data_IF_287944292192
#
_entry.id   IF_287944292192
#
_cell.length_a   1.000
_cell.length_b   1.000
_cell.length_c   1.000
_cell.angle_alpha   90.00
_cell.angle_beta   90.00
_cell.angle_gamma   90.00
#
_symmetry.space_group_name_H-M   'P 1'
#
loop_
_entity.id
_entity.type
_entity.pdbx_description
1 polymer ?
#
# COMPACT_ATOMS: atom_id res chain seq x y z
N UNK A 1 -3.08 -25.89 -10.91
CA UNK A 1 -4.60 -25.43 -11.25
C UNK A 1 -5.67 -25.29 -12.11
N UNK A 2 -6.69 -25.03 -12.74
CA UNK A 2 -7.17 -24.75 -13.86
C UNK A 2 -7.98 -23.55 -13.82
N UNK A 3 -8.09 -22.77 -14.60
CA UNK A 3 -9.10 -21.34 -14.48
C UNK A 3 -9.93 -22.08 -15.38
N UNK A 4 -11.42 -21.63 -15.00
CA UNK A 4 -12.36 -21.44 -15.72
C UNK A 4 -12.67 -21.90 -16.99
N UNK A 5 -11.50 -21.10 -17.92
CA UNK A 5 -11.51 -20.73 -19.50
C UNK A 5 -10.40 -21.73 -19.96
N UNK A 6 -9.61 -22.89 -18.44
CA UNK A 6 -8.63 -23.93 -19.51
C UNK A 6 -7.41 -23.41 -19.18
N UNK A 7 -7.06 -21.87 -18.66
CA UNK A 7 -6.13 -21.90 -18.61
C UNK A 7 -5.13 -22.41 -17.50
N UNK A 8 -4.17 -23.16 -17.77
CA UNK A 8 -3.41 -23.89 -16.49
C UNK A 8 -2.44 -22.76 -15.48
N UNK A 9 -2.93 -22.60 -14.51
CA UNK A 9 -2.48 -21.84 -13.12
C UNK A 9 -1.38 -22.90 -12.33
N UNK A 10 -0.48 -22.02 -12.36
CA UNK A 10 0.82 -22.92 -11.80
C UNK A 10 1.06 -22.16 -10.70
N UNK A 11 1.28 -23.20 -8.99
CA UNK A 11 0.99 -22.48 -7.94
C UNK A 11 1.92 -23.63 -7.21
N UNK A 12 2.28 -22.65 -5.98
CA UNK A 12 3.55 -23.41 -5.07
C UNK A 12 2.65 -23.18 -3.64
N UNK A 13 2.90 -23.97 -3.13
CA UNK A 13 2.45 -23.60 -1.24
C UNK A 13 3.73 -24.16 -0.56
N UNK A 14 3.05 -23.39 1.03
CA UNK A 14 4.26 -23.58 1.59
C UNK A 14 3.77 -22.94 3.39
N UNK A 15 4.22 -23.82 4.17
CA UNK A 15 3.70 -24.11 5.51
C UNK A 15 2.45 -25.58 5.50
N UNK A 16 1.93 -25.12 7.11
CA UNK A 16 0.88 -26.15 7.34
C UNK A 16 -0.48 -25.64 6.76
N UNK A 17 -1.15 -26.78 5.73
CA UNK A 17 -2.16 -26.70 4.84
C UNK A 17 -3.54 -26.63 6.16
N UNK A 18 -3.25 -26.64 7.34
CA UNK A 18 -4.04 -26.82 8.50
C UNK A 18 -4.66 -25.09 9.14
N UNK A 19 -3.08 -24.38 8.67
CA UNK A 19 -3.34 -23.13 9.20
C UNK A 19 -3.84 -22.24 8.25
N UNK A 20 -4.19 -20.48 8.70
CA UNK A 20 -4.94 -19.63 8.08
C UNK A 20 -4.56 -19.30 6.39
N UNK A 21 -4.92 -19.48 5.47
CA UNK A 21 -4.28 -19.34 4.21
C UNK A 21 -4.41 -18.01 3.89
N UNK A 22 -2.96 -17.77 3.12
CA UNK A 22 -2.28 -16.81 3.15
C UNK A 22 -1.99 -16.51 1.47
N UNK A 23 -2.89 -16.14 0.54
CA UNK A 23 -2.76 -16.34 -1.35
C UNK A 23 -1.42 -14.72 -1.08
N UNK A 24 -0.67 -15.06 -1.61
CA UNK A 24 0.47 -14.08 -2.51
C UNK A 24 0.48 -13.71 -3.82
N UNK A 25 -0.18 -12.67 -4.31
CA UNK A 25 -0.54 -12.01 -6.29
C UNK A 25 0.28 -11.51 -6.51
N UNK A 26 1.57 -12.02 -7.43
CA UNK A 26 2.43 -10.64 -7.98
C UNK A 26 2.20 -9.83 -8.57
N UNK A 27 3.00 -9.07 -9.64
CA UNK A 27 2.41 -8.24 -10.31
C UNK A 27 3.38 -8.39 -12.01
N UNK A 28 3.37 -7.59 -12.44
CA UNK A 28 4.27 -7.21 -13.65
C UNK A 28 5.60 -6.78 -13.51
N UNK A 29 6.73 -6.90 -13.97
CA UNK A 29 6.61 -8.27 -14.84
C UNK A 29 7.14 -9.08 -14.40
N UNK A 30 6.75 -9.55 -13.07
CA UNK A 30 7.68 -10.72 -12.19
C UNK A 30 6.90 -11.99 -12.37
N UNK A 31 7.07 -13.20 -11.90
CA UNK A 31 6.44 -14.29 -11.30
C UNK A 31 6.16 -14.11 -9.82
N UNK A 32 5.77 -15.39 -9.78
CA UNK A 32 5.66 -15.77 -8.42
C UNK A 32 7.03 -15.21 -7.22
N UNK A 33 8.17 -15.92 -7.87
CA UNK A 33 9.28 -15.85 -7.25
C UNK A 33 9.51 -14.30 -6.53
N UNK A 34 8.86 -13.23 -6.97
CA UNK A 34 9.17 -11.86 -6.10
C UNK A 34 7.90 -12.39 -4.26
N UNK A 35 7.90 -13.51 -4.47
CA UNK A 35 7.37 -13.56 -2.95
C UNK A 35 8.19 -14.68 -2.16
N UNK A 36 9.43 -15.30 -2.52
CA UNK A 36 9.98 -16.04 -1.67
C UNK A 36 10.48 -15.76 -0.57
N UNK A 37 10.87 -14.54 -0.22
CA UNK A 37 11.38 -13.99 0.67
C UNK A 37 10.23 -13.61 2.45
N UNK A 38 8.88 -13.60 1.49
CA UNK A 38 8.14 -12.98 2.10
C UNK A 38 7.41 -14.59 2.80
N UNK A 39 7.24 -15.33 1.87
CA UNK A 39 6.91 -17.10 2.00
C UNK A 39 7.86 -17.19 3.11
N UNK A 40 9.29 -17.21 3.01
CA UNK A 40 10.20 -17.95 4.12
C UNK A 40 9.49 -16.95 5.40
N UNK A 41 9.13 -16.45 5.40
CA UNK A 41 8.84 -15.77 7.11
C UNK A 41 7.06 -15.79 7.65
N UNK A 42 6.50 -16.19 6.57
CA UNK A 42 5.17 -16.46 6.36
C UNK A 42 4.86 -17.90 6.93
N UNK A 43 5.57 -18.92 6.29
CA UNK A 43 5.25 -20.23 6.24
C UNK A 43 5.16 -21.19 7.64
N UNK A 44 5.97 -20.25 8.39
CA UNK A 44 6.16 -21.01 10.17
C UNK A 44 5.05 -20.66 10.50
N UNK A 45 3.54 -20.04 10.36
CA UNK A 45 2.63 -19.75 11.09
C UNK A 45 1.51 -19.58 9.84
N UNK A 46 1.28 -19.61 8.90
CA UNK A 46 0.50 -19.67 8.07
C UNK A 46 1.11 -21.04 6.19
N UNK A 47 -0.66 -21.40 6.02
CA UNK A 47 -0.47 -22.15 5.19
C UNK A 47 -0.39 -20.68 3.80
N UNK A 48 1.10 -20.67 2.95
CA UNK A 48 1.13 -20.01 1.83
C UNK A 48 1.65 -20.52 0.51
N UNK A 49 0.44 -19.32 0.02
CA UNK A 49 0.19 -19.60 -1.53
C UNK A 49 0.44 -19.21 -2.44
N UNK A 50 1.81 -19.15 -3.31
CA UNK A 50 1.91 -18.41 -4.52
C UNK A 50 1.78 -19.08 -5.79
N UNK A 51 1.01 -18.18 -6.58
CA UNK A 51 0.71 -18.57 -8.36
C UNK A 51 1.17 -17.35 -9.33
N UNK A 52 1.58 -17.86 -10.12
CA UNK A 52 2.03 -17.74 -11.18
C UNK A 52 1.08 -16.63 -11.52
N UNK A 53 0.51 -15.02 -12.14
CA UNK A 53 -0.58 -15.26 -12.97
C UNK A 53 -0.30 -15.56 -14.47
N UNK A 54 -1.06 -15.55 -15.20
CA UNK A 54 -1.43 -16.30 -16.63
C UNK A 54 -0.74 -15.13 -17.46
N UNK A 55 0.22 -15.67 -18.18
CA UNK A 55 1.26 -15.20 -18.93
C UNK A 55 2.28 -14.86 -18.57
N UNK A 56 2.62 -15.23 -17.08
CA UNK A 56 3.84 -15.02 -16.54
C UNK A 56 4.13 -16.37 -15.84
N UNK A 57 5.61 -16.71 -15.87
CA UNK A 57 6.28 -18.25 -14.80
C UNK A 57 6.04 -19.42 -15.29
N UNK A 58 5.66 -20.49 -14.86
CA UNK A 58 4.91 -21.59 -15.26
C UNK A 58 3.21 -21.39 -15.65
N UNK A 59 2.55 -20.47 -15.87
CA UNK A 59 1.14 -21.01 -16.35
C UNK A 59 1.37 -20.43 -17.81
N UNK A 60 -0.12 -20.99 -17.83
CA UNK A 60 -0.38 -20.96 -19.24
C UNK A 60 -0.48 -19.29 -20.04
N UNK A 61 0.22 -19.02 -21.02
CA UNK A 61 0.10 -17.92 -21.97
C UNK A 61 -0.86 -17.74 -22.78
N UNK A 62 -1.86 -17.30 -22.77
CA UNK A 62 -3.12 -17.66 -24.03
C UNK A 62 -2.72 -16.56 -24.61
N UNK A 63 -2.98 -16.42 -26.03
CA UNK A 63 -2.42 -15.88 -27.38
C UNK A 63 -3.56 -14.02 -27.23
N UNK A 64 -4.86 -14.50 -26.68
CA UNK A 64 -6.14 -13.26 -27.31
C UNK A 64 -5.62 -12.37 -25.86
N UNK A 65 -5.83 -11.07 -26.41
CA UNK A 65 -5.92 -10.02 -24.92
C UNK A 65 -6.89 -10.14 -24.42
N UNK A 66 -8.25 -10.89 -24.63
CA UNK A 66 -9.32 -10.87 -24.48
C UNK A 66 -9.56 -11.83 -22.78
N UNK A 67 -8.25 -12.76 -22.96
CA UNK A 67 -8.06 -13.32 -21.51
C UNK A 67 -7.17 -13.08 -21.03
N UNK A 68 -6.91 -11.65 -20.92
CA UNK A 68 -6.41 -10.75 -19.84
C UNK A 68 -7.38 -9.93 -18.91
N UNK A 69 -8.43 -10.36 -19.05
CA UNK A 69 -9.57 -9.46 -18.64
C UNK A 69 -9.49 -9.71 -17.17
N UNK A 70 -9.79 -8.63 -16.24
CA UNK A 70 -9.49 -8.27 -15.15
C UNK A 70 -10.53 -9.47 -14.62
N UNK A 71 -11.79 -9.85 -15.01
CA UNK A 71 -12.79 -11.02 -14.90
C UNK A 71 -12.37 -12.39 -14.74
N UNK A 72 -11.19 -12.50 -15.71
CA UNK A 72 -10.52 -13.99 -16.09
C UNK A 72 -9.29 -13.78 -14.58
N UNK A 73 -8.87 -12.61 -14.81
CA UNK A 73 -7.94 -12.98 -13.43
C UNK A 73 -8.77 -13.07 -11.92
N UNK A 74 -9.68 -12.83 -12.01
CA UNK A 74 -10.29 -12.96 -10.67
C UNK A 74 -10.99 -14.92 -10.75
N UNK A 75 -11.04 -15.34 -11.99
CA UNK A 75 -11.53 -16.64 -12.43
C UNK A 75 -10.32 -17.60 -12.05
N UNK A 76 -9.22 -17.21 -12.29
CA UNK A 76 -8.11 -17.60 -11.56
C UNK A 76 -7.70 -17.58 -10.31
N UNK A 77 -7.74 -16.48 -9.50
CA UNK A 77 -7.65 -16.27 -8.12
C UNK A 77 -9.19 -17.75 -7.33
N UNK A 78 -10.00 -17.35 -8.02
CA UNK A 78 -11.39 -18.62 -7.61
C UNK A 78 -11.07 -20.07 -7.60
N UNK A 79 -10.18 -20.12 -9.01
CA UNK A 79 -9.77 -21.65 -9.13
C UNK A 79 -8.91 -21.76 -8.20
N UNK A 80 -7.93 -20.98 -7.43
CA UNK A 80 -6.86 -21.34 -6.57
C UNK A 80 -7.41 -21.50 -5.50
N UNK A 81 -8.22 -20.32 -5.49
CA UNK A 81 -9.22 -20.35 -3.70
C UNK A 81 -9.58 -21.87 -3.41
N UNK A 82 -10.45 -22.33 -4.54
CA UNK A 82 -11.34 -23.54 -4.77
C UNK A 82 -10.26 -24.87 -4.05
N UNK A 83 -8.97 -24.84 -4.49
CA UNK A 83 -8.25 -25.96 -4.42
C UNK A 83 -7.55 -25.61 -2.75
N UNK A 84 -7.11 -24.40 -2.66
CA UNK A 84 -6.17 -24.33 -1.62
C UNK A 84 -6.89 -23.96 -0.09
N UNK A 85 -8.22 -23.64 -0.08
CA UNK A 85 -9.09 -22.94 1.16
C UNK A 85 -10.63 -23.47 0.67
N UNK A 86 -10.96 -24.33 0.26
CA UNK A 86 -12.40 -24.96 -0.11
C UNK A 86 -12.85 -23.96 1.58
N UNK A 87 -13.10 -24.31 2.18
CA UNK A 87 -14.19 -24.34 3.41
C UNK A 87 -14.05 -22.88 4.36
N UNK A 88 -13.01 -22.20 3.67
CA UNK A 88 -12.25 -21.48 4.96
C UNK A 88 -12.05 -19.75 3.66
N UNK A 89 -12.23 -18.90 3.95
CA UNK A 89 -12.15 -17.56 3.21
C UNK A 89 -10.38 -17.41 3.39
N UNK A 90 -9.72 -17.13 2.19
CA UNK A 90 -8.50 -16.76 2.96
C UNK A 90 -7.91 -15.43 2.64
N UNK A 91 -6.71 -15.21 3.05
CA UNK A 91 -6.20 -13.66 3.36
C UNK A 91 -5.48 -13.51 1.66
N UNK A 92 -5.36 -12.18 1.28
CA UNK A 92 -4.70 -11.71 0.05
C UNK A 92 -3.78 -10.90 0.05
N UNK A 93 -2.50 -11.00 0.03
CA UNK A 93 -1.01 -9.93 -0.32
C UNK A 93 -1.17 -10.16 -1.42
N UNK A 94 -1.20 -8.72 -2.09
CA UNK A 94 -0.94 -8.90 -3.62
C UNK A 94 0.15 -7.35 -3.52
N UNK A 95 0.88 -7.66 -4.78
CA UNK A 95 2.18 -6.40 -5.20
C UNK A 95 1.57 -6.25 -6.51
N UNK A 96 1.50 -4.92 -7.19
CA UNK A 96 1.62 -4.65 -9.01
C UNK A 96 0.06 -4.77 -9.01
N UNK A 97 0.03 -5.41 -10.53
CA UNK A 97 -1.24 -5.92 -10.96
C UNK A 97 -1.36 -6.77 -10.23
N UNK A 98 -0.69 -7.80 -9.14
CA UNK A 98 -1.61 -9.01 -8.35
C UNK A 98 -2.32 -7.86 -7.43
N UNK A 99 -1.83 -6.20 -7.30
CA UNK A 99 -2.73 -5.90 -6.21
C UNK A 99 -3.91 -5.32 -7.32
N UNK A 100 -3.78 -5.00 -8.36
CA UNK A 100 -4.76 -4.39 -9.51
C UNK A 100 -6.50 -5.27 -9.25
N UNK A 101 -5.88 -6.64 -9.69
CA UNK A 101 -6.13 -7.76 -10.10
C UNK A 101 -7.13 -8.11 -8.46
N UNK A 102 -6.20 -8.09 -7.44
CA UNK A 102 -7.07 -8.40 -6.06
C UNK A 102 -7.79 -7.11 -5.75
N UNK A 103 -7.70 -6.05 -5.97
CA UNK A 103 -8.81 -4.92 -6.14
C UNK A 103 -10.23 -5.04 -6.50
N UNK A 104 -10.37 -6.19 -7.86
CA UNK A 104 -11.04 -6.01 -9.03
C UNK A 104 -11.66 -7.59 -8.42
N UNK A 105 -11.13 -8.99 -7.82
CA UNK A 105 -11.43 -9.19 -7.05
C UNK A 105 -12.39 -9.56 -5.88
N UNK A 106 -12.14 -8.38 -5.14
CA UNK A 106 -12.49 -8.43 -2.98
C UNK A 106 -13.10 -7.34 -3.32
N UNK A 107 -13.58 -6.49 -4.66
CA UNK A 107 -14.91 -5.98 -4.83
C UNK A 107 -15.78 -5.90 -5.49
N UNK A 108 -15.67 -7.58 -6.52
CA UNK A 108 -16.34 -7.97 -7.03
C UNK A 108 -17.66 -8.52 -5.86
N UNK A 109 -18.37 -9.55 -6.99
CA UNK A 109 -19.25 -10.27 -6.11
C UNK A 109 -18.71 -11.77 -6.16
N UNK A 110 -18.24 -12.01 -7.17
CA UNK A 110 -17.85 -13.64 -7.64
C UNK A 110 -16.81 -14.21 -6.31
N UNK A 111 -16.14 -13.35 -5.78
CA UNK A 111 -15.40 -13.88 -4.33
C UNK A 111 -16.06 -13.62 -3.13
N UNK A 112 -17.38 -12.71 -3.25
CA UNK A 112 -17.80 -12.43 -2.01
C UNK A 112 -17.48 -13.89 -0.97
N UNK A 113 -17.29 -13.21 0.10
CA UNK A 113 -17.07 -14.69 1.36
C UNK A 113 -16.17 -15.29 0.81
N UNK A 114 -14.89 -15.35 0.46
CA UNK A 114 -14.09 -16.26 -0.11
C UNK A 114 -12.42 -15.63 0.39
N UNK A 115 -13.13 -14.13 0.65
CA UNK A 115 -11.86 -13.61 1.66
C UNK A 115 -11.67 -12.58 2.65
N UNK A 116 -11.07 -13.51 3.52
CA UNK A 116 -11.10 -12.70 4.74
C UNK A 116 -10.36 -11.53 4.83
N UNK A 117 -9.47 -11.33 4.45
CA UNK A 117 -8.67 -9.53 4.43
C UNK A 117 -7.49 -9.82 3.17
N UNK A 118 -7.30 -8.62 3.06
CA UNK A 118 -6.47 -7.84 1.74
C UNK A 118 -5.60 -7.18 1.89
N UNK A 119 -4.32 -7.35 1.50
CA UNK A 119 -2.84 -6.25 1.66
C UNK A 119 -2.64 -6.29 0.66
N UNK A 120 -2.84 -4.70 0.33
CA UNK A 120 -2.60 -4.18 -1.51
C UNK A 120 -1.29 -3.36 -0.63
N UNK A 121 -0.15 -3.69 -1.96
CA UNK A 121 1.34 -2.97 -2.10
C UNK A 121 1.13 -2.67 -3.58
N UNK A 122 1.55 -0.93 -4.05
CA UNK A 122 1.67 -0.58 -5.13
C UNK A 122 0.68 -0.60 -6.37
N UNK A 123 -0.39 -1.15 -5.91
CA UNK A 123 -1.17 -1.42 -7.28
C UNK A 123 -2.88 -1.18 -6.57
N UNK A 124 -3.09 0.05 -7.53
CA UNK A 124 -4.20 0.48 -6.95
C UNK A 124 -5.46 0.45 -8.06
N UNK A 125 -6.74 0.05 -7.11
CA UNK A 125 -7.75 -0.59 -8.02
C UNK A 125 -8.18 0.88 -9.14
N UNK A 126 -7.88 -0.32 -10.49
CA UNK A 126 -8.71 0.82 -11.57
C UNK A 126 -9.85 1.81 -11.63
N UNK A 127 -10.86 1.36 -10.83
CA UNK A 127 -11.75 1.86 -10.93
C UNK A 127 -11.62 2.99 -10.22
N UNK A 128 -11.12 2.78 -8.83
CA UNK A 128 -10.88 4.12 -7.71
C UNK A 128 -9.67 5.03 -8.50
N UNK A 129 -8.66 4.71 -9.21
CA UNK A 129 -8.18 5.29 -9.78
C UNK A 129 -9.13 6.32 -10.89
N UNK A 130 -9.94 5.86 -11.84
CA UNK A 130 -10.80 6.40 -12.85
C UNK A 130 -11.42 8.15 -11.88
N UNK A 131 -11.98 7.39 -11.06
CA UNK A 131 -12.97 8.16 -9.79
C UNK A 131 -12.11 8.94 -9.57
N UNK A 132 -10.90 8.77 -8.84
CA UNK A 132 -9.61 9.65 -8.78
C UNK A 132 -9.56 11.00 -9.34
N UNK A 133 -9.33 10.64 -10.64
CA UNK A 133 -8.75 11.34 -11.88
C UNK A 133 -10.20 12.67 -11.76
N UNK A 134 -11.14 11.62 -12.12
CA UNK A 134 -12.12 12.80 -12.66
C UNK A 134 -12.79 13.74 -11.56
N UNK A 135 -12.08 13.32 -9.65
CA UNK A 135 -13.04 14.61 -9.27
C UNK A 135 -11.70 15.38 -8.71
N UNK A 136 -10.34 14.75 -9.22
CA UNK A 136 -9.37 15.79 -9.30
C UNK A 136 -9.41 17.06 -10.17
N UNK A 137 -9.80 16.48 -11.39
CA UNK A 137 -9.80 17.20 -13.03
C UNK A 137 -11.09 18.52 -12.85
N UNK A 138 -12.14 18.31 -11.77
CA UNK A 138 -13.16 18.96 -11.44
C UNK A 138 -12.64 20.18 -11.19
N UNK A 139 -11.48 20.35 -10.05
CA UNK A 139 -11.04 21.50 -9.15
C UNK A 139 -9.65 22.37 -9.85
N UNK A 140 -9.75 23.37 -10.06
CA UNK A 140 -7.64 23.93 -10.50
C UNK A 140 -6.82 23.30 -9.09
N UNK A 141 -7.49 23.51 -8.05
CA UNK A 141 -6.33 22.76 -7.07
C UNK A 141 -5.78 21.76 -6.93
N UNK A 142 -6.45 20.66 -8.25
CA UNK A 142 -6.51 19.25 -7.77
C UNK A 142 -5.72 18.48 -9.25
N UNK A 143 -5.56 19.72 -9.78
CA UNK A 143 -4.31 19.74 -11.39
C UNK A 143 -2.87 19.24 -11.09
N UNK A 144 -2.06 19.63 -10.16
CA UNK A 144 -1.32 19.39 -9.81
C UNK A 144 -0.81 18.37 -9.46
N UNK A 145 -1.87 17.81 -8.33
CA UNK A 145 -1.20 15.84 -8.02
C UNK A 145 -1.63 15.12 -9.53
N UNK A 146 -3.02 15.74 -10.58
CA UNK A 146 -3.38 15.04 -11.52
C UNK A 146 -1.95 14.51 -12.58
N UNK A 147 -1.25 16.05 -12.88
CA UNK A 147 -0.35 15.94 -13.53
C UNK A 147 0.98 15.18 -12.94
N UNK A 148 1.34 15.28 -11.99
CA UNK A 148 2.09 14.40 -11.22
C UNK A 148 1.67 13.15 -11.62
N UNK A 149 0.59 12.51 -11.38
CA UNK A 149 0.47 11.08 -11.68
C UNK A 149 0.49 10.58 -13.09
N UNK A 150 -0.23 11.71 -14.28
CA UNK A 150 0.31 11.38 -15.52
C UNK A 150 1.86 11.39 -15.67
N UNK A 151 2.72 12.32 -15.01
CA UNK A 151 4.52 11.94 -15.40
C UNK A 151 4.54 10.70 -15.01
N UNK A 152 3.99 10.21 -14.06
CA UNK A 152 4.16 8.62 -13.53
C UNK A 152 3.33 7.30 -13.96
N UNK A 153 2.45 7.46 -15.13
CA UNK A 153 1.89 6.76 -15.85
C UNK A 153 2.25 7.30 -16.89
N UNK A 154 3.18 8.17 -17.64
CA UNK A 154 3.58 7.86 -18.61
C UNK A 154 3.84 6.05 -19.48
N UNK A 155 4.64 5.24 -18.86
CA UNK A 155 4.97 4.02 -19.11
C UNK A 155 3.73 3.08 -19.62
N UNK A 156 2.35 3.71 -19.29
CA UNK A 156 1.24 2.71 -19.56
C UNK A 156 0.58 2.90 -20.87
N UNK A 157 0.91 4.52 -21.26
CA UNK A 157 0.65 4.94 -22.65
C UNK A 157 1.66 4.31 -23.75
N UNK A 158 3.16 4.10 -23.30
CA UNK A 158 4.18 3.59 -24.06
C UNK A 158 3.91 2.06 -23.94
N UNK A 159 3.29 1.29 -22.87
CA UNK A 159 2.19 -0.41 -23.16
C UNK A 159 1.53 -0.23 -24.23
N UNK A 160 1.06 0.54 -24.88
CA UNK A 160 0.02 0.60 -25.17
C UNK A 160 0.20 0.62 -27.02
N UNK A 161 1.44 1.20 -27.02
CA UNK A 161 1.69 1.01 -28.56
C UNK A 161 2.22 -0.60 -29.07
N UNK A 162 1.85 -0.58 -30.26
CA UNK A 162 1.50 -1.56 -31.05
C UNK A 162 4.06 -1.85 -31.07
N UNK A 163 4.03 -3.63 -30.78
CA UNK A 163 5.57 -3.59 -31.32
C UNK A 163 6.48 -2.99 -30.49
N UNK A 164 6.09 -1.62 -30.08
CA UNK A 164 7.55 -1.09 -29.46
C UNK A 164 7.72 -1.56 -28.14
N UNK A 165 7.00 -1.98 -26.78
CA UNK A 165 7.35 -2.62 -25.95
C UNK A 165 7.65 -4.02 -25.91
N UNK A 166 7.18 -4.69 -26.55
CA UNK A 166 7.61 -6.14 -27.32
C UNK A 166 9.25 -6.07 -27.52
N UNK A 167 9.84 -4.97 -28.64
CA UNK A 167 11.17 -5.19 -28.70
C UNK A 167 12.08 -4.38 -28.18
N UNK A 168 11.23 -3.45 -27.43
CA UNK A 168 12.45 -2.91 -26.08
C UNK A 168 12.58 -4.08 -24.97
N UNK A 169 11.68 -4.99 -24.18
CA UNK A 169 12.07 -6.13 -23.95
C UNK A 169 12.97 -7.45 -24.33
N UNK A 170 12.41 -7.66 -25.75
CA UNK A 170 13.74 -8.35 -26.65
C UNK A 170 14.64 -8.15 -26.77
N UNK A 171 15.32 -6.65 -27.49
CA UNK A 171 16.21 -6.14 -27.44
C UNK A 171 16.95 -5.92 -25.89
N UNK A 172 16.53 -6.13 -24.70
CA UNK A 172 17.14 -6.34 -23.48
C UNK A 172 17.28 -4.57 -23.39
N UNK A 173 16.66 -3.56 -24.25
CA UNK A 173 16.79 -1.96 -23.35
C UNK A 173 15.90 -1.83 -22.28
N UNK A 174 15.15 -2.70 -22.42
CA UNK A 174 13.75 -2.67 -21.49
C UNK A 174 14.30 -2.77 -19.95
N UNK A 175 14.50 -4.40 -19.92
CA UNK A 175 15.69 -4.53 -18.83
C UNK A 175 16.75 -3.37 -18.31
N UNK A 176 17.36 -3.18 -19.28
CA UNK A 176 18.22 -2.02 -19.16
C UNK A 176 17.58 -0.70 -18.32
N UNK A 177 16.64 -0.39 -18.75
CA UNK A 177 15.84 0.54 -18.46
C UNK A 177 15.19 0.49 -16.92
N UNK A 178 14.25 -0.42 -17.00
CA UNK A 178 13.99 -0.96 -15.72
C UNK A 178 15.17 -0.83 -14.25
N UNK A 179 16.19 -1.50 -14.56
CA UNK A 179 17.56 -1.78 -13.71
C UNK A 179 17.85 -0.23 -13.54
N UNK A 180 17.92 0.40 -13.84
CA UNK A 180 18.14 1.91 -13.87
C UNK A 180 16.95 2.93 -13.07
N UNK A 181 16.02 2.24 -13.21
CA UNK A 181 14.76 3.16 -12.59
C UNK A 181 14.49 2.63 -10.71
N UNK A 182 14.74 1.16 -10.77
CA UNK A 182 14.36 0.13 -9.77
C UNK A 182 15.44 -0.18 -9.33
N UNK A 183 16.67 -0.30 -9.77
CA UNK A 183 17.68 -0.93 -9.11
C UNK A 183 17.64 -2.55 -9.44
N UNK A 184 18.70 -3.21 -8.21
CA UNK A 184 18.33 -4.91 -8.25
C UNK A 184 17.11 -5.27 -7.65
N UNK A 185 16.56 -4.83 -7.28
CA UNK A 185 15.39 -5.28 -6.59
C UNK A 185 14.30 -5.65 -7.68
N UNK A 186 14.29 -4.76 -7.94
CA UNK A 186 13.89 -5.52 -9.78
C UNK A 186 13.60 -6.78 -10.62
N UNK A 187 14.53 -7.24 -10.28
CA UNK A 187 15.25 -8.75 -10.30
C UNK A 187 15.62 -8.97 -11.79
N UNK A 188 15.29 -10.09 -12.10
CA UNK A 188 15.81 -10.37 -13.65
C UNK A 188 14.66 -10.75 -14.38
N UNK A 189 13.44 -9.92 -14.25
CA UNK A 189 12.20 -10.53 -15.06
C UNK A 189 12.00 -11.39 -16.83
N UNK A 190 11.83 -12.55 -16.44
CA UNK A 190 12.11 -13.52 -17.89
C UNK A 190 11.30 -12.42 -19.20
N UNK A 191 11.77 -12.20 -20.18
CA UNK A 191 11.46 -11.70 -21.55
C UNK A 191 10.09 -11.88 -22.01
N UNK A 192 9.70 -13.63 -21.53
CA UNK A 192 8.62 -13.80 -21.96
C UNK A 192 7.40 -13.04 -21.06
N UNK A 193 8.03 -13.30 -19.84
CA UNK A 193 6.51 -12.64 -18.84
C UNK A 193 6.72 -10.88 -18.94
N UNK A 194 7.53 -10.56 -19.36
CA UNK A 194 7.34 -8.89 -19.64
C UNK A 194 6.77 -8.78 -20.89
N UNK A 195 7.05 -9.83 -21.60
CA UNK A 195 6.12 -9.68 -23.41
C UNK A 195 4.40 -9.67 -23.47
N UNK A 196 4.34 -10.50 -22.66
CA UNK A 196 3.22 -11.63 -22.33
C UNK A 196 2.05 -10.55 -21.45
N UNK A 197 3.11 -10.01 -20.33
CA UNK A 197 2.05 -9.37 -19.58
C UNK A 197 1.54 -8.28 -19.39
N UNK A 198 2.18 -7.09 -20.70
CA UNK A 198 2.02 -6.14 -21.55
C UNK A 198 0.33 -6.32 -21.60
N UNK A 199 -0.32 -7.67 -21.73
CA UNK A 199 -1.89 -7.54 -22.38
C UNK A 199 -2.91 -7.32 -20.83
N UNK A 200 -1.86 -7.75 -19.69
CA UNK A 200 -2.77 -7.17 -18.80
C UNK A 200 -3.26 -5.48 -18.99
N UNK A 201 -1.98 -4.64 -19.27
CA UNK A 201 -2.81 -3.41 -19.50
C UNK A 201 -3.35 -2.83 -20.41
N UNK A 202 -2.78 -3.43 -21.67
CA UNK A 202 -4.07 -3.74 -22.87
C UNK A 202 -5.33 -3.79 -22.63
N UNK A 203 -5.90 -4.92 -21.94
CA UNK A 203 -6.93 -5.72 -21.97
C UNK A 203 -7.63 -5.00 -21.30
N UNK A 204 -7.31 -4.14 -20.08
CA UNK A 204 -7.92 -3.32 -19.28
C UNK A 204 -8.16 -2.09 -18.43
N UNK A 205 -6.76 -1.26 -18.77
CA UNK A 205 -6.44 0.34 -18.34
C UNK A 205 -7.58 1.47 -18.78
N UNK A 206 -7.60 1.29 -20.06
CA UNK A 206 -8.66 2.02 -21.16
C UNK A 206 -9.60 1.41 -20.70
N UNK A 207 -10.13 0.60 -20.67
CA UNK A 207 -11.87 0.15 -20.24
C UNK A 207 -12.05 0.09 -18.86
N UNK A 208 -11.46 0.49 -17.95
CA UNK A 208 -11.94 0.49 -16.43
C UNK A 208 -12.08 2.23 -16.46
N UNK A 209 -10.77 2.95 -16.48
CA UNK A 209 -10.46 4.04 -16.37
C UNK A 209 -11.84 5.21 -17.26
N UNK A 210 -12.17 4.69 -18.32
CA UNK A 210 -13.33 5.18 -18.87
C UNK A 210 -14.20 4.60 -18.45
N UNK A 211 -14.75 3.81 -17.80
CA UNK A 211 -16.01 3.36 -16.94
C UNK A 211 -15.96 3.04 -15.56
N UNK A 212 -15.44 3.83 -14.75
CA UNK A 212 -14.81 3.55 -13.31
C UNK A 212 -16.43 2.81 -12.89
N UNK A 213 -16.09 2.20 -12.07
CA UNK A 213 -17.46 1.31 -10.94
C UNK A 213 -17.42 2.05 -9.90
N UNK A 214 -18.40 2.28 -8.69
CA UNK A 214 -18.46 2.13 -7.56
C UNK A 214 -18.38 0.75 -6.91
N UNK A 215 -17.04 0.61 -6.31
CA UNK A 215 -16.84 -1.01 -5.97
C UNK A 215 -16.23 -0.86 -4.53
N UNK A 216 -17.18 -1.09 -3.25
CA UNK A 216 -16.39 -0.93 -1.82
C UNK A 216 -15.79 -2.12 -1.41
N UNK A 217 -14.92 -2.20 -1.03
CA UNK A 217 -14.57 -3.54 -0.12
C UNK A 217 -15.01 -3.93 1.13
N UNK A 218 -15.90 -5.01 0.87
CA UNK A 218 -16.53 -5.35 2.70
C UNK A 218 -15.64 -5.92 3.68
N UNK A 219 -14.19 -6.64 2.99
CA UNK A 219 -13.56 -7.04 3.99
C UNK A 219 -12.48 -6.05 4.49
N UNK A 220 -11.48 -5.97 5.71
CA UNK A 220 -10.74 -5.40 5.98
C UNK A 220 -9.61 -5.58 5.23
N UNK A 221 -9.09 -4.27 4.70
CA UNK A 221 -7.75 -3.59 4.12
C UNK A 221 -6.69 -2.77 4.84
N UNK A 222 -5.90 -3.94 4.18
CA UNK A 222 -4.43 -2.85 4.50
C UNK A 222 -3.78 -2.68 3.13
N UNK A 223 -3.47 -1.12 3.40
CA UNK A 223 -2.55 -0.81 2.15
C UNK A 223 -1.28 -0.44 2.49
N UNK A 224 -0.29 -1.16 1.67
CA UNK A 224 1.36 -0.90 2.53
C UNK A 224 1.87 0.28 1.21
N UNK A 225 2.21 1.48 1.29
CA UNK A 225 2.33 2.48 0.38
C UNK A 225 3.91 2.71 0.24
N UNK A 226 4.87 2.21 -0.57
CA UNK A 226 6.40 2.80 -0.57
C UNK A 226 6.38 3.67 -0.70
N UNK A 227 7.43 4.99 -0.09
CA UNK A 227 7.10 6.39 -0.11
C UNK A 227 8.21 6.55 -1.58
N UNK A 228 9.10 5.88 -1.78
CA UNK A 228 9.97 5.84 -2.63
C UNK A 228 9.53 5.46 -4.20
N UNK A 229 8.25 5.00 -4.29
CA UNK A 229 7.66 3.86 -5.82
C UNK A 229 7.75 5.19 -7.00
N UNK A 230 8.81 4.76 -7.99
CA UNK A 230 8.91 5.98 -8.94
C UNK A 230 7.09 5.60 -10.04
N UNK A 231 6.82 4.51 -9.54
CA UNK A 231 5.30 4.12 -10.94
C UNK A 231 3.82 4.59 -10.22
N UNK A 232 4.01 4.39 -8.52
CA UNK A 232 2.50 4.44 -7.89
C UNK A 232 2.78 5.25 -6.75
N UNK A 233 2.39 6.70 -6.87
CA UNK A 233 2.27 7.85 -5.85
C UNK A 233 1.80 7.49 -4.53
N UNK A 234 2.20 7.86 -3.03
CA UNK A 234 1.59 7.02 -2.15
C UNK A 234 -0.21 7.73 -2.02
N UNK A 235 0.00 8.91 -2.50
CA UNK A 235 -1.55 9.57 -2.47
C UNK A 235 -2.71 8.56 -3.41
N UNK A 236 -2.44 8.09 -4.53
CA UNK A 236 -2.88 7.07 -5.04
C UNK A 236 -3.37 6.09 -4.84
N UNK A 237 -2.19 5.31 -3.96
CA UNK A 237 -2.52 4.03 -3.08
C UNK A 237 -3.64 4.34 -1.92
N UNK A 238 -3.59 5.49 -1.46
CA UNK A 238 -4.09 5.43 -0.07
C UNK A 238 -5.01 6.56 0.34
N UNK A 239 -5.41 6.93 -0.69
CA UNK A 239 -6.94 7.81 -0.92
C UNK A 239 -7.85 6.76 -1.50
N UNK A 240 -7.49 5.46 -0.70
CA UNK A 240 -9.17 4.49 -0.78
C UNK A 240 -10.24 4.29 0.05
N UNK A 241 -10.24 5.50 1.46
CA UNK A 241 -10.86 5.07 2.56
C UNK A 241 -12.30 5.11 2.28
N UNK A 242 -13.07 5.78 1.43
CA UNK A 242 -14.40 6.37 0.70
C UNK A 242 -14.71 4.35 0.35
N UNK A 243 -13.96 3.66 -0.29
CA UNK A 243 -14.15 2.17 -0.85
C UNK A 243 -13.49 1.47 0.14
N UNK A 244 -13.37 1.28 1.35
CA UNK A 244 -12.48 0.57 2.19
C UNK A 244 -12.52 0.98 3.30
N UNK A 245 -14.35 0.78 4.08
CA UNK A 245 -14.37 1.51 5.28
C UNK A 245 -13.69 0.59 6.49
N UNK A 246 -13.07 -0.28 6.58
CA UNK A 246 -12.15 -0.86 7.24
C UNK A 246 -10.86 -0.90 6.99
N UNK A 247 -10.16 0.20 6.94
CA UNK A 247 -8.82 0.51 6.28
C UNK A 247 -8.21 0.73 7.35
N UNK A 248 -6.74 -0.26 6.91
CA UNK A 248 -5.49 0.58 7.44
C UNK A 248 -4.41 0.59 6.46
N UNK A 249 -3.63 1.85 6.84
CA UNK A 249 -2.65 2.34 5.76
C UNK A 249 -1.37 2.47 6.72
N UNK A 250 0.06 1.95 5.78
CA UNK A 250 0.99 1.90 6.16
C UNK A 250 1.86 2.64 4.79
N UNK A 251 2.87 3.89 5.17
CA UNK A 251 4.09 4.05 4.42
C UNK A 251 4.89 3.43 4.66
N UNK A 252 5.64 3.14 3.78
CA UNK A 252 6.86 2.23 3.74
C UNK A 252 8.05 3.23 3.19
N UNK A 253 9.23 3.25 3.69
CA UNK A 253 10.78 3.63 3.22
C UNK A 253 10.91 2.34 2.16
N UNK A 254 11.34 2.74 0.56
CA UNK A 254 11.53 1.57 0.09
C UNK A 254 10.74 2.07 -1.49
N UNK A 255 11.55 0.85 -2.61
CA UNK A 255 10.76 1.44 -3.53
C UNK A 255 9.90 0.42 -3.63
N UNK A 256 9.31 0.41 -5.55
CA UNK A 256 8.25 -0.46 -6.07
C UNK A 256 8.36 -1.88 -5.62
N UNK A 257 9.97 -2.74 -5.70
CA UNK A 257 9.94 -3.89 -5.30
C UNK A 257 10.15 -3.96 -3.98
N UNK A 258 8.96 -3.17 -3.31
CA UNK A 258 9.55 -3.80 -1.26
C UNK A 258 9.18 -5.01 -1.14
N UNK A 259 8.18 -5.95 -1.97
CA UNK A 259 8.32 -7.56 -0.97
C UNK A 259 9.93 -8.06 -1.27
N UNK A 260 10.72 -7.60 -2.33
CA UNK A 260 11.96 -8.39 -2.66
C UNK A 260 13.24 -7.29 -1.11
N UNK A 261 13.46 -6.07 -1.55
CA UNK A 261 13.45 -5.15 -0.66
C UNK A 261 13.69 -5.64 0.87
N UNK A 262 12.65 -5.26 1.42
CA UNK A 262 12.02 -5.88 3.01
C UNK A 262 11.01 -6.89 3.24
N UNK A 263 11.28 -8.01 2.48
CA UNK A 263 10.24 -9.01 2.58
C UNK A 263 10.01 -9.60 4.46
N UNK A 264 11.02 -9.12 5.49
CA UNK A 264 10.37 -8.75 6.48
C UNK A 264 9.44 -7.99 6.71
N UNK A 265 9.42 -6.91 7.04
CA UNK A 265 8.36 -5.82 7.02
C UNK A 265 7.09 -6.12 6.48
N UNK A 266 7.03 -6.45 4.83
CA UNK A 266 6.25 -7.52 4.27
C UNK A 266 5.49 -8.24 5.04
N UNK A 267 6.04 -9.28 5.46
CA UNK A 267 5.39 -10.20 5.84
C UNK A 267 5.35 -9.88 7.52
N UNK A 268 5.67 -9.41 7.92
CA UNK A 268 5.26 -8.44 9.53
C UNK A 268 4.28 -8.12 9.27
N UNK A 269 4.04 -7.22 8.36
CA UNK A 269 2.60 -6.28 7.96
C UNK A 269 1.82 -7.32 7.50
N UNK A 270 1.34 -7.92 6.82
CA UNK A 270 0.68 -9.24 6.07
C UNK A 270 0.18 -9.70 7.49
N UNK A 271 1.06 -10.55 7.98
CA UNK A 271 0.75 -11.44 9.40
C UNK A 271 -0.05 -10.75 10.77
N UNK A 272 0.18 -9.27 10.99
CA UNK A 272 -0.78 -8.39 11.90
C UNK A 272 -2.12 -8.50 10.87
N UNK A 273 -2.05 -8.42 10.01
CA UNK A 273 -3.79 -8.18 9.66
C UNK A 273 -4.08 -9.27 9.34
N UNK A 274 -3.75 -10.19 8.89
CA UNK A 274 -3.93 -12.00 8.98
C UNK A 274 -4.71 -12.31 10.36
N UNK A 275 -3.77 -12.34 11.38
CA UNK A 275 -3.94 -12.59 12.57
C UNK A 275 -4.63 -11.53 13.32
N UNK A 276 -5.27 -10.57 13.03
CA UNK A 276 -6.54 -9.42 13.62
C UNK A 276 -7.78 -10.26 13.02
N UNK A 277 -7.42 -10.71 11.45
CA UNK A 277 -8.94 -11.49 10.77
C UNK A 277 -9.33 -12.79 11.36
N UNK A 278 -8.43 -13.31 11.72
CA UNK A 278 -8.46 -14.68 12.25
C UNK A 278 -8.94 -14.41 14.18
N UNK A 279 -9.16 -13.12 14.72
CA UNK A 279 -9.83 -13.11 15.55
C UNK A 279 -8.39 -12.95 17.34
N UNK A 280 -7.66 -12.68 16.68
CA UNK A 280 -6.44 -12.45 17.54
C UNK A 280 -7.04 -10.71 17.40
N UNK A 281 -6.37 -10.47 19.25
CA UNK A 281 -6.44 -8.61 19.58
C UNK A 281 -5.82 -7.99 18.55
N UNK A 282 -6.04 -6.60 18.33
CA UNK A 282 -5.71 -5.89 16.92
C UNK A 282 -3.76 -5.56 17.19
N UNK A 283 -2.90 -5.61 17.31
CA UNK A 283 -1.35 -5.32 17.63
C UNK A 283 -1.39 -3.88 18.01
N UNK A 284 -0.57 -3.05 18.48
CA UNK A 284 -0.28 -1.72 18.29
C UNK A 284 -0.28 -1.15 17.16
N UNK A 285 1.07 -2.24 16.54
CA UNK A 285 1.56 -1.25 15.22
C UNK A 285 0.08 -1.11 14.65
N UNK A 286 -0.56 -2.09 14.19
CA UNK A 286 -1.70 -2.44 13.69
C UNK A 286 -2.92 -1.23 14.04
N UNK A 287 -3.42 -1.03 15.15
CA UNK A 287 -4.01 0.01 15.49
C UNK A 287 -3.81 1.60 14.91
N UNK A 288 -2.05 1.83 15.08
CA UNK A 288 -1.79 2.97 14.38
C UNK A 288 -1.43 2.98 13.53
N UNK A 289 -1.47 2.07 12.13
CA UNK A 289 -2.37 2.16 10.99
C UNK A 289 -3.64 2.05 10.33
N UNK A 290 -4.57 2.22 10.93
CA UNK A 290 -5.81 2.46 11.24
C UNK A 290 -6.19 4.39 10.49
N UNK A 291 -6.99 3.83 9.46
CA UNK A 291 -7.31 5.26 8.40
C UNK A 291 -7.70 6.42 8.89
N UNK A 292 -8.59 5.93 10.24
CA UNK A 292 -9.12 6.81 10.70
C UNK A 292 -8.64 6.77 12.50
N UNK A 293 -8.69 8.13 13.13
CA UNK A 293 -8.70 8.57 14.44
C UNK A 293 -6.95 8.13 14.89
N UNK A 294 -6.86 8.16 16.10
CA UNK A 294 -5.27 7.99 16.68
C UNK A 294 -5.09 7.07 17.70
N UNK A 295 -6.27 5.99 17.11
CA UNK A 295 -5.55 4.92 18.16
C UNK A 295 -4.42 4.21 18.26
N UNK A 296 -3.87 3.70 19.33
CA UNK A 296 -2.48 3.48 19.66
C UNK A 296 -1.43 4.03 19.14
N UNK A 297 -1.66 5.34 18.95
CA UNK A 297 -0.46 6.85 18.71
C UNK A 297 -0.21 7.08 20.36
N UNK A 298 1.19 7.01 20.92
CA UNK A 298 1.69 7.79 21.51
C UNK A 298 1.94 9.10 21.08
N UNK A 299 1.31 9.99 21.87
CA UNK A 299 1.62 11.90 21.92
C UNK A 299 2.55 12.03 23.37
N UNK A 300 3.35 12.34 23.09
CA UNK A 300 3.95 13.27 23.90
C UNK A 300 4.35 14.50 24.30
N UNK A 301 3.16 15.04 25.10
CA UNK A 301 3.37 16.59 25.43
C UNK A 301 4.10 16.89 26.84
N UNK A 302 4.99 18.26 26.14
CA UNK A 302 6.19 18.78 26.99
C UNK A 302 5.64 19.98 27.57
N UNK A 303 5.68 20.36 28.81
CA UNK A 303 5.52 21.52 29.10
C UNK A 303 4.47 21.71 29.54
N UNK A 304 3.82 22.71 30.14
CA UNK A 304 2.26 23.25 31.02
C UNK A 304 2.00 24.11 30.46
N UNK A 305 1.42 24.29 29.12
CA UNK A 305 0.22 25.41 29.32
C UNK A 305 -1.02 25.27 28.07
N UNK A 306 -1.69 26.37 28.13
CA UNK A 306 -2.83 25.76 27.53
C UNK A 306 -3.20 25.41 26.35
N UNK A 307 -2.22 25.59 25.24
CA UNK A 307 -2.08 24.83 24.39
C UNK A 307 -1.82 23.30 24.55
N UNK A 308 -0.71 22.94 24.85
CA UNK A 308 -0.50 21.66 25.68
C UNK A 308 -1.68 20.84 25.93
N UNK A 309 -2.27 21.61 26.80
CA UNK A 309 -3.64 20.80 27.54
C UNK A 309 -5.09 20.63 26.71
N UNK A 310 -5.09 21.73 25.64
CA UNK A 310 -5.88 21.45 24.68
C UNK A 310 -5.48 20.91 23.23
N UNK A 311 -3.99 20.63 22.81
CA UNK A 311 -3.54 20.02 22.05
C UNK A 311 -3.92 17.83 22.96
N UNK A 312 -3.38 17.95 24.25
CA UNK A 312 -3.29 16.56 24.56
C UNK A 312 -5.14 16.22 24.77
N UNK A 313 -5.78 16.59 25.14
CA UNK A 313 -7.20 16.49 24.98
C UNK A 313 -7.65 16.58 23.99
N UNK A 314 -7.37 17.35 22.65
CA UNK A 314 -8.17 16.64 21.05
C UNK A 314 -7.67 15.27 20.71
N UNK A 315 -6.40 15.49 21.30
CA UNK A 315 -5.40 13.51 21.19
C UNK A 315 -5.91 12.46 21.64
N UNK A 316 -6.26 12.73 22.91
CA UNK A 316 -6.74 11.63 23.75
C UNK A 316 -8.60 11.47 23.18
N UNK A 317 -9.38 12.51 23.13
CA UNK A 317 -10.45 12.68 22.93
C UNK A 317 -10.49 11.90 21.28
N UNK A 318 -9.36 11.84 20.32
CA UNK A 318 -8.96 11.10 19.30
C UNK A 318 -8.79 9.60 19.52
N UNK A 319 -8.30 9.14 20.40
CA UNK A 319 -8.14 7.64 21.30
C UNK A 319 -6.85 7.70 20.85
N UNK A 320 -5.96 8.87 21.34
CA UNK A 320 -4.58 8.49 21.30
C UNK A 320 -3.93 8.24 22.91
N UNK A 321 -2.97 7.58 23.00
CA UNK A 321 -2.41 7.38 24.70
C UNK A 321 -1.52 9.02 24.70
N UNK A 322 -1.56 9.83 25.64
CA UNK A 322 -1.54 10.88 25.98
C UNK A 322 -0.61 10.80 27.06
N UNK A 323 0.73 11.14 27.08
CA UNK A 323 1.79 11.04 28.00
C UNK A 323 2.51 12.58 28.63
N UNK A 324 2.89 12.50 29.56
CA UNK A 324 3.45 13.95 30.15
C UNK A 324 4.48 13.76 29.89
N UNK A 325 5.66 12.96 30.42
CA UNK A 325 7.17 12.11 30.44
C UNK A 325 7.08 10.37 29.69
N UNK A 326 8.20 10.44 29.52
CA UNK A 326 8.65 8.78 29.26
C UNK A 326 9.88 8.76 28.95
N UNK A 327 10.19 8.05 28.72
CA UNK A 327 11.84 7.72 27.57
C UNK A 327 11.24 6.85 26.60
N UNK A 328 10.27 6.14 26.15
CA UNK A 328 10.02 5.59 24.86
C UNK A 328 10.03 7.31 24.03
N UNK A 329 10.16 6.33 22.71
CA UNK A 329 10.12 7.42 21.44
C UNK A 329 8.30 7.52 21.11
N UNK A 330 8.21 8.68 21.26
CA UNK A 330 6.67 9.10 20.90
C UNK A 330 6.17 8.93 19.20
N UNK A 331 4.86 8.51 18.96
CA UNK A 331 4.21 8.81 17.57
C UNK A 331 4.70 10.57 17.08
N UNK A 332 4.43 11.05 17.78
CA UNK A 332 4.10 12.80 18.51
C UNK A 332 4.31 13.14 19.33
N UNK A 333 5.62 14.49 19.11
CA UNK A 333 5.91 15.02 20.27
C UNK A 333 5.30 16.98 19.58
N UNK A 334 4.72 17.16 21.12
CA UNK A 334 4.07 18.28 20.97
C UNK A 334 4.93 18.55 21.93
N UNK A 335 6.15 19.89 20.98
CA UNK A 335 7.18 19.98 21.93
C UNK A 335 6.79 21.87 22.49
N UNK A 336 6.59 22.30 23.78
CA UNK A 336 6.67 23.41 24.43
C UNK A 336 8.09 24.00 25.25
N UNK A 337 9.30 23.48 25.50
CA UNK A 337 10.02 23.18 26.10
C UNK A 337 11.53 23.39 25.05
N UNK A 338 11.29 23.27 24.39
CA UNK A 338 12.45 23.38 23.27
C UNK A 338 13.52 21.90 23.51
N UNK A 339 12.63 20.54 23.61
CA UNK A 339 13.34 19.45 23.92
C UNK A 339 13.15 19.06 21.80
N UNK A 340 12.65 19.42 21.29
CA UNK A 340 12.08 19.52 19.39
C UNK A 340 13.12 18.67 19.21
N UNK A 341 14.57 19.03 19.05
CA UNK A 341 15.70 18.28 18.73
C UNK A 341 16.06 17.30 18.64
N UNK A 342 15.79 17.05 20.26
CA UNK A 342 15.82 15.48 20.79
C UNK A 342 14.79 14.45 20.18
N UNK A 343 13.51 15.00 20.54
CA UNK A 343 12.67 13.93 19.96
C UNK A 343 12.73 13.65 18.46
N UNK A 344 12.80 14.58 17.65
CA UNK A 344 13.30 14.58 16.26
C UNK A 344 14.53 13.71 15.88
N UNK A 345 15.80 13.49 16.34
CA UNK A 345 16.79 12.44 16.71
C UNK A 345 16.38 11.36 17.11
N UNK A 346 15.43 10.86 17.93
CA UNK A 346 14.98 9.50 18.20
C UNK A 346 13.98 9.11 17.42
N UNK A 347 12.98 10.16 17.07
CA UNK A 347 11.99 9.56 15.72
C UNK A 347 12.94 9.54 14.70
N UNK A 348 13.74 9.73 13.85
CA UNK A 348 14.61 9.69 12.80
C UNK A 348 15.28 8.15 12.90
N UNK A 349 16.03 7.84 13.82
CA UNK A 349 16.61 6.83 14.44
C UNK A 349 15.61 5.61 14.51
N UNK A 350 14.60 5.91 14.82
CA UNK A 350 13.59 4.64 15.21
C UNK A 350 13.12 4.22 13.68
N UNK A 351 13.38 5.39 12.45
CA UNK A 351 12.56 4.87 10.91
C UNK A 351 11.40 4.77 10.73
N UNK A 352 10.38 4.31 11.84
CA UNK A 352 9.29 4.42 11.54
C UNK A 352 8.41 6.09 11.39
N UNK A 353 8.57 7.17 10.94
CA UNK A 353 8.68 8.18 10.83
C UNK A 353 8.28 8.60 12.66
N UNK A 354 7.28 9.82 12.17
CA UNK A 354 7.10 10.80 13.64
C UNK A 354 6.76 12.07 13.26
N UNK A 355 6.18 12.57 14.43
CA UNK A 355 5.20 14.47 14.01
C UNK A 355 5.64 15.08 15.51
N UNK A 356 6.52 16.09 15.40
CA UNK A 356 6.63 16.90 15.67
C UNK A 356 5.86 18.34 15.53
N UNK A 357 5.23 18.73 16.67
CA UNK A 357 3.85 19.73 16.69
C UNK A 357 4.81 21.13 17.49
N UNK A 358 5.32 21.77 16.96
CA UNK A 358 6.38 23.07 17.23
C UNK A 358 5.17 24.16 17.39
N UNK A 359 5.53 25.07 17.94
CA UNK A 359 5.16 26.83 17.99
C UNK A 359 6.31 27.43 17.35
N UNK A 360 7.48 27.40 17.64
CA UNK A 360 8.39 28.36 16.82
C UNK A 360 8.54 28.17 14.89
N UNK A 361 7.98 28.68 14.53
CA UNK A 361 8.17 28.13 12.69
C UNK A 361 9.74 28.42 12.40
N UNK A 362 10.83 29.20 13.13
CA UNK A 362 12.05 29.22 12.85
C UNK A 362 12.95 28.09 13.05
N UNK A 363 12.68 27.40 14.65
CA UNK A 363 12.51 26.09 14.80
C UNK A 363 12.41 25.05 13.63
N UNK A 364 11.11 24.88 13.46
CA UNK A 364 10.10 23.95 12.56
C UNK A 364 10.74 24.06 10.99
N UNK A 365 11.34 25.29 10.52
CA UNK A 365 12.17 25.31 9.07
C UNK A 365 13.51 24.54 9.51
N UNK A 366 14.12 25.29 10.49
CA UNK A 366 15.45 23.79 10.87
C UNK A 366 15.27 22.51 10.69
N UNK A 367 14.33 22.27 11.75
CA UNK A 367 14.17 20.53 11.82
C UNK A 367 13.52 20.40 10.17
N UNK A 368 12.54 20.64 9.54
CA UNK A 368 12.19 20.41 8.06
C UNK A 368 13.37 19.92 7.73
N UNK A 369 14.85 21.03 7.57
CA UNK A 369 15.54 20.61 6.83
C UNK A 369 16.39 20.02 6.99
N UNK A 370 17.13 19.25 8.24
CA UNK A 370 17.74 18.68 9.01
C UNK A 370 17.07 16.93 9.25
N UNK A 371 16.10 17.30 9.22
CA UNK A 371 15.07 15.82 9.52
C UNK A 371 14.14 15.52 8.14
N UNK A 372 14.15 15.46 6.58
CA UNK A 372 13.46 15.55 5.83
C UNK A 372 11.89 14.27 5.92
N UNK A 373 12.38 13.38 6.53
CA UNK A 373 11.54 12.52 7.11
C UNK A 373 10.49 12.56 8.13
N UNK A 374 11.15 13.37 8.86
CA UNK A 374 10.09 13.75 9.74
C UNK A 374 9.25 15.03 9.65
N UNK A 375 7.31 14.63 10.29
CA UNK A 375 6.29 15.54 9.81
C UNK A 375 6.62 16.44 10.91
N UNK A 376 6.90 17.84 10.20
CA UNK A 376 6.86 18.98 11.66
C UNK A 376 6.02 19.70 11.29
N UNK A 377 4.77 20.03 11.89
CA UNK A 377 3.69 20.77 12.17
C UNK A 377 3.85 22.39 12.87
N UNK A 378 2.96 23.27 12.46
CA UNK A 378 2.99 24.53 12.78
C UNK A 378 2.07 24.59 13.75
N UNK A 379 1.75 25.04 15.15
CA UNK A 379 0.55 24.80 15.93
C UNK A 379 -0.51 25.85 15.28
N UNK A 380 0.07 26.98 15.06
CA UNK A 380 -0.30 28.83 14.76
C UNK A 380 -1.10 29.25 15.63
N UNK A 381 -1.30 30.23 15.13
CA UNK A 381 -1.98 31.36 15.92
C UNK A 381 -3.29 31.58 16.17
N UNK A 382 -3.94 31.61 17.32
CA UNK A 382 -5.47 31.79 17.64
C UNK A 382 -5.86 30.62 18.98
N UNK A 383 -7.00 30.45 19.13
CA UNK A 383 -7.61 29.72 20.42
C UNK A 383 -7.13 28.51 20.46
N UNK A 384 -6.51 28.33 21.54
CA UNK A 384 -5.82 26.48 21.97
C UNK A 384 -6.81 25.83 21.09
N UNK A 385 -8.54 25.78 21.02
CA UNK A 385 -8.82 24.83 20.30
C UNK A 385 -9.21 24.47 19.29
N UNK A 386 -8.63 25.63 18.04
CA UNK A 386 -8.90 25.79 17.16
C UNK A 386 -7.60 25.52 16.68
N UNK A 387 -6.49 25.49 17.49
CA UNK A 387 -5.14 25.43 17.13
C UNK A 387 -5.27 23.84 16.84
N UNK A 388 -5.30 23.55 18.16
CA UNK A 388 -5.42 21.50 18.78
C UNK A 388 -6.39 20.84 17.53
N UNK A 389 -7.56 21.33 17.22
CA UNK A 389 -8.15 20.70 16.00
C UNK A 389 -7.43 21.43 14.39
N UNK A 390 -6.66 22.19 13.98
CA UNK A 390 -5.85 22.46 13.14
C UNK A 390 -4.20 20.77 13.17
N UNK A 391 -3.71 21.45 14.05
CA UNK A 391 -2.71 20.68 14.46
C UNK A 391 -3.49 19.17 14.40
N UNK A 392 -4.43 18.85 15.09
CA UNK A 392 -4.87 17.19 15.02
C UNK A 392 -5.36 16.88 13.09
N UNK A 393 -5.61 17.94 12.52
CA UNK A 393 -5.98 17.78 11.03
C UNK A 393 -4.35 17.65 10.65
N UNK A 394 -3.30 18.59 10.78
CA UNK A 394 -2.12 18.66 10.09
C UNK A 394 -1.57 17.01 10.46
N UNK A 395 -1.35 16.62 11.50
CA UNK A 395 -0.66 15.71 11.94
C UNK A 395 -1.35 14.51 10.99
N UNK A 396 -2.90 14.80 10.98
CA UNK A 396 -3.83 13.54 10.51
C UNK A 396 -3.12 13.57 8.79
N UNK A 397 -2.88 14.39 8.58
CA UNK A 397 -2.75 15.10 7.28
C UNK A 397 -1.43 14.06 7.14
N UNK A 398 -0.28 14.65 7.85
CA UNK A 398 1.02 14.35 7.23
C UNK A 398 0.80 12.64 7.68
N UNK A 399 0.72 12.02 8.76
CA UNK A 399 0.26 10.69 8.33
C UNK A 399 -0.31 10.03 6.96
N UNK A 400 -1.01 11.02 6.61
CA UNK A 400 -1.36 10.79 4.82
C UNK A 400 -0.17 10.91 3.96
N UNK A 401 0.34 11.98 3.95
CA UNK A 401 1.23 12.71 3.70
C UNK A 401 2.76 12.06 3.59
N UNK A 402 3.29 11.11 3.83
CA UNK A 402 4.61 10.25 3.99
C UNK A 402 5.61 11.30 2.95
N UNK A 403 6.72 12.25 4.09
CA UNK A 403 7.59 12.38 3.20
C UNK A 403 7.78 13.19 1.88
#
# INVERSE_FOLDING_TARGET
MVSRDGTRIAVAEAGDPAAPTVVCVHGYPDDRSVWDGVVARLEPRFHVVTYDVRGAGESDRPSRRAAYALDRLAEDLAAVLDEVSPDRPAHLVAHDWGSIQSWHAVTGDRLRGRIASFTSISGPSLDHVGHWVRARLRRPSGWGPALRQLVHSAYIVFFQIPLVPELSWRSGVGRWVLRRLSGSAAGRPAVADAVHGLELYRANVGVRLSRPRPRPAEVPVQVLAPLGDPYVTPALQTDVARWAPRLWVRRLPGGHWIPRERPDVIARCAAELVEFAEGAPESRSLRRARSAGFEGYSVLVTGASRFAGAVSAAFAAAGAEVRRDGTEVPDVAVDSQGSAAEYARRMADRGEGGCLVLHDPAEAARLRKKFPGLGVVLAGDGSPDRAAQRVLRAVARNRHAGV
#
